data_IF_169761160094
#
_entry.id   IF_169761160094
#
_cell.length_a   1.000
_cell.length_b   1.000
_cell.length_c   1.000
_cell.angle_alpha   90.00
_cell.angle_beta   90.00
_cell.angle_gamma   90.00
#
_symmetry.space_group_name_H-M   'P 1'
#
loop_
_entity.id
_entity.type
_entity.pdbx_description
1 polymer ?
#
# COMPACT_ATOMS: atom_id res chain seq x y z
N UNK A 1 47.78 -40.65 31.47
CA UNK A 1 46.00 -40.17 30.69
C UNK A 1 45.91 -38.50 30.90
N UNK A 2 46.24 -37.87 29.83
CA UNK A 2 45.47 -36.74 29.57
C UNK A 2 44.77 -36.64 28.58
N UNK A 3 43.72 -36.85 28.11
CA UNK A 3 43.11 -36.68 26.60
C UNK A 3 43.43 -35.29 25.79
N UNK A 4 43.86 -35.68 24.89
CA UNK A 4 44.03 -34.29 23.67
C UNK A 4 43.09 -34.09 23.58
N UNK A 5 42.63 -32.61 22.74
CA UNK A 5 41.56 -31.89 22.31
C UNK A 5 41.41 -32.04 20.79
N UNK A 6 40.10 -32.57 20.44
CA UNK A 6 40.07 -33.14 18.81
C UNK A 6 39.41 -30.97 18.35
N UNK A 7 40.17 -30.63 17.20
CA UNK A 7 39.80 -28.87 16.93
C UNK A 7 39.20 -29.37 15.60
N UNK A 8 37.86 -29.21 15.99
CA UNK A 8 36.91 -28.91 14.92
C UNK A 8 37.49 -27.84 14.08
N UNK A 9 37.32 -27.75 12.52
CA UNK A 9 37.35 -27.46 12.00
C UNK A 9 36.42 -26.19 11.15
N UNK A 10 36.51 -25.08 11.59
CA UNK A 10 35.45 -23.89 11.43
C UNK A 10 34.59 -23.90 10.03
N UNK A 11 33.36 -24.38 9.74
CA UNK A 11 33.07 -24.03 8.28
C UNK A 11 32.96 -22.54 8.05
N UNK A 12 33.64 -21.84 7.14
CA UNK A 12 33.59 -20.71 6.90
C UNK A 12 32.45 -20.75 6.21
N UNK A 13 31.62 -19.69 7.24
CA UNK A 13 29.97 -19.34 6.00
C UNK A 13 30.28 -18.38 5.56
N UNK A 14 30.55 -18.51 3.99
CA UNK A 14 30.48 -18.03 2.90
C UNK A 14 29.47 -17.13 2.84
N UNK A 15 29.24 -15.87 3.12
CA UNK A 15 28.36 -14.56 3.16
C UNK A 15 28.08 -14.34 1.83
N UNK A 16 27.28 -14.86 1.61
CA UNK A 16 26.54 -14.42 -0.25
C UNK A 16 26.24 -13.10 0.51
N UNK A 17 26.90 -12.47 -0.57
CA UNK A 17 26.46 -10.94 -0.58
C UNK A 17 25.64 -11.17 -2.01
N UNK A 18 24.35 -11.53 -1.92
CA UNK A 18 23.56 -11.37 -2.68
C UNK A 18 23.67 -9.82 -3.24
N UNK A 19 24.46 -10.12 -4.73
CA UNK A 19 24.51 -8.43 -5.68
C UNK A 19 22.90 -8.13 -6.08
N UNK A 20 22.77 -7.33 -4.96
CA UNK A 20 21.40 -6.51 -5.58
C UNK A 20 21.79 -5.89 -6.63
N UNK A 21 21.24 -6.19 -7.84
CA UNK A 21 21.45 -5.73 -9.65
C UNK A 21 20.65 -3.83 -9.53
N UNK A 22 21.61 -3.29 -9.88
CA UNK A 22 20.89 -2.14 -9.05
C UNK A 22 19.38 -1.96 -10.43
N UNK A 23 18.25 -2.00 -10.08
CA UNK A 23 16.96 -1.93 -10.44
C UNK A 23 17.04 -0.18 -11.16
N UNK A 24 16.44 -0.02 -11.93
CA UNK A 24 16.46 1.20 -12.97
C UNK A 24 15.26 1.92 -12.38
N UNK A 25 15.63 3.14 -12.09
CA UNK A 25 14.30 3.41 -10.64
C UNK A 25 12.87 4.20 -11.02
N UNK A 26 12.65 4.04 -12.49
CA UNK A 26 11.54 3.65 -13.80
C UNK A 26 10.62 2.42 -13.18
N UNK A 27 11.15 1.86 -13.19
CA UNK A 27 11.28 0.37 -13.03
C UNK A 27 10.69 -0.40 -11.93
N UNK A 28 10.85 0.37 -10.63
CA UNK A 28 10.27 0.16 -9.14
C UNK A 28 8.93 0.74 -9.15
N UNK A 29 9.19 1.93 -9.33
CA UNK A 29 7.51 2.84 -8.77
C UNK A 29 6.66 2.12 -10.41
N UNK A 30 6.82 1.74 -11.39
CA UNK A 30 5.83 0.61 -12.36
C UNK A 30 5.97 -0.39 -11.82
N UNK A 31 6.58 -1.32 -10.81
CA UNK A 31 6.67 -3.01 -10.50
C UNK A 31 5.16 -1.83 -9.09
N UNK A 32 5.63 -1.65 -8.83
CA UNK A 32 4.71 -1.18 -7.43
C UNK A 32 3.12 -0.45 -7.83
N UNK A 33 3.36 0.55 -9.05
CA UNK A 33 1.94 0.95 -9.40
C UNK A 33 1.41 -0.35 -10.21
N UNK A 34 1.90 -1.48 -10.73
CA UNK A 34 1.70 -2.04 -11.16
C UNK A 34 0.60 -3.67 -9.95
N UNK A 35 1.49 -3.39 -9.22
CA UNK A 35 1.34 -4.44 -7.79
C UNK A 35 -0.19 -3.99 -7.72
N UNK A 36 -0.52 -2.72 -6.80
CA UNK A 36 -1.37 -1.82 -7.00
C UNK A 36 -2.64 -1.95 -7.75
N UNK A 37 -2.28 -2.01 -8.91
CA UNK A 37 -3.48 -2.28 -10.01
C UNK A 37 -3.63 -3.62 -9.55
N UNK A 38 -3.23 -4.66 -9.67
CA UNK A 38 -3.63 -6.07 -9.36
C UNK A 38 -4.36 -6.26 -8.30
N UNK A 39 -3.97 -5.76 -6.90
CA UNK A 39 -4.60 -5.96 -5.64
C UNK A 39 -5.80 -5.04 -5.88
N UNK A 40 -5.82 -3.43 -6.70
CA UNK A 40 -7.67 -2.98 -6.68
C UNK A 40 -8.05 -3.89 -7.44
N UNK A 41 -7.41 -4.44 -8.66
CA UNK A 41 -7.96 -5.49 -9.16
C UNK A 41 -9.11 -6.60 -9.06
N UNK A 42 -8.36 -7.27 -8.04
CA UNK A 42 -8.79 -7.94 -7.43
C UNK A 42 -10.39 -7.90 -6.79
N UNK A 43 -10.30 -6.57 -6.10
CA UNK A 43 -11.36 -5.82 -5.34
C UNK A 43 -12.30 -5.82 -6.40
N UNK A 44 -12.28 -5.39 -7.65
CA UNK A 44 -13.13 -4.90 -9.06
C UNK A 44 -13.48 -6.30 -9.04
N UNK A 45 -12.70 -7.40 -9.68
CA UNK A 45 -13.43 -8.89 -9.55
C UNK A 45 -14.08 -9.66 -8.35
N UNK A 46 -13.97 -9.21 -7.70
CA UNK A 46 -14.84 -9.85 -6.23
C UNK A 46 -16.45 -9.12 -6.75
N UNK A 47 -16.49 -7.50 -6.36
CA UNK A 47 -17.76 -7.59 -7.21
C UNK A 47 -17.87 -7.24 -8.29
N UNK A 48 -17.39 -7.55 -9.09
CA UNK A 48 -18.38 -7.76 -10.37
C UNK A 48 -18.67 -9.28 -11.16
N UNK A 49 -17.42 -10.10 -10.13
CA UNK A 49 -17.67 -11.33 -10.58
C UNK A 49 -17.84 -12.57 -9.83
N UNK A 50 -18.07 -11.67 -8.38
CA UNK A 50 -18.28 -13.03 -7.11
C UNK A 50 -19.39 -12.41 -6.58
N UNK A 51 -19.51 -10.97 -6.54
CA UNK A 51 -20.72 -10.63 -5.53
C UNK A 51 -22.36 -10.47 -6.58
N UNK A 52 -23.02 -10.53 -6.18
CA UNK A 52 -24.32 -10.86 -6.97
C UNK A 52 -25.67 -9.81 -6.22
N UNK A 53 -25.64 -9.20 -5.26
CA UNK A 53 -26.73 -8.05 -4.47
C UNK A 53 -26.23 -7.76 -3.51
N UNK A 54 -26.11 -6.55 -3.72
CA UNK A 54 -25.94 -5.20 -2.86
C UNK A 54 -25.82 -5.51 -1.46
N UNK A 55 -27.03 -6.35 -1.08
CA UNK A 55 -27.11 -6.80 0.58
C UNK A 55 -25.67 -7.45 1.02
N UNK A 56 -25.13 -8.01 0.05
CA UNK A 56 -23.74 -8.49 0.72
C UNK A 56 -22.60 -8.11 1.49
N UNK A 57 -22.89 -6.42 0.82
CA UNK A 57 -22.08 -5.54 1.55
C UNK A 57 -21.88 -5.12 2.61
N UNK A 58 -23.45 -5.02 2.72
CA UNK A 58 -23.86 -4.71 4.44
C UNK A 58 -24.24 -5.68 5.47
N UNK A 59 -24.37 -6.89 4.94
CA UNK A 59 -24.48 -8.38 5.71
C UNK A 59 -23.56 -8.14 6.92
N UNK A 60 -24.26 -8.47 8.05
CA UNK A 60 -23.22 -8.52 9.26
C UNK A 60 -22.48 -9.70 8.82
N UNK A 61 -21.11 -9.67 8.63
CA UNK A 61 -20.07 -10.24 8.50
C UNK A 61 -20.21 -11.69 8.58
N UNK A 62 -20.30 -12.24 7.46
CA UNK A 62 -19.61 -13.78 6.82
C UNK A 62 -18.93 -13.66 5.79
N UNK A 63 -19.34 -12.93 4.49
CA UNK A 63 -19.19 -12.90 3.27
C UNK A 63 -17.46 -11.63 3.18
N UNK A 64 -17.69 -10.37 2.91
CA UNK A 64 -17.01 -8.78 2.91
C UNK A 64 -18.17 -7.88 3.28
N UNK A 65 -17.67 -7.16 4.68
CA UNK A 65 -18.04 -5.84 4.93
C UNK A 65 -17.33 -4.52 3.89
N UNK A 66 -18.24 -3.85 3.11
CA UNK A 66 -18.09 -2.70 2.15
C UNK A 66 -16.82 -2.23 2.62
N UNK A 67 -16.91 -2.03 4.19
CA UNK A 67 -15.65 -0.99 5.13
C UNK A 67 -14.52 -1.49 4.73
N UNK A 68 -14.29 -2.97 4.47
CA UNK A 68 -12.74 -3.15 3.91
C UNK A 68 -12.58 -2.57 2.92
N UNK A 69 -13.65 -2.72 1.77
CA UNK A 69 -13.43 -2.68 -0.12
C UNK A 69 -12.81 -0.98 0.50
N UNK A 70 -13.73 -0.44 0.98
CA UNK A 70 -13.74 1.04 1.55
C UNK A 70 -12.21 1.52 2.19
N UNK A 71 -11.71 0.03 2.74
CA UNK A 71 -10.24 0.90 3.73
C UNK A 71 -9.09 0.33 2.70
N UNK A 72 -9.26 -0.46 1.68
CA UNK A 72 -8.59 -0.58 0.86
C UNK A 72 -8.12 0.23 -0.48
N UNK A 73 -9.42 0.80 -0.94
CA UNK A 73 -9.79 2.33 -1.84
C UNK A 73 -8.90 3.29 -0.99
N UNK A 74 -9.15 3.75 0.44
CA UNK A 74 -8.48 4.78 0.64
C UNK A 74 -7.59 5.11 0.86
N UNK A 75 -6.58 3.51 1.44
CA UNK A 75 -4.80 3.84 1.08
C UNK A 75 -4.88 4.29 -0.05
N UNK A 76 -5.02 3.72 -1.33
CA UNK A 76 -4.42 4.46 -2.78
C UNK A 76 -4.86 5.39 -2.34
N UNK A 77 -6.03 6.17 -2.38
CA UNK A 77 -6.48 7.73 -2.22
C UNK A 77 -5.92 8.29 -1.31
N UNK A 78 -5.11 8.33 -0.63
CA UNK A 78 -4.58 8.96 0.00
C UNK A 78 -2.93 8.95 -0.29
N UNK A 79 -2.17 7.90 -0.95
CA UNK A 79 -1.38 7.51 -1.11
C UNK A 79 -0.81 8.86 -2.43
N UNK A 80 -1.73 8.89 -3.47
CA UNK A 80 -2.36 9.86 -4.75
C UNK A 80 -2.04 11.01 -3.96
N UNK A 81 -2.96 11.37 -3.10
CA UNK A 81 -2.90 12.70 -2.22
C UNK A 81 -1.46 13.36 -2.13
N UNK A 82 -0.71 12.63 -1.43
CA UNK A 82 0.42 12.87 -1.21
C UNK A 82 1.55 12.60 -2.07
N UNK A 83 1.47 12.35 -3.02
CA UNK A 83 2.44 12.48 -3.93
C UNK A 83 2.00 13.90 -4.83
N UNK A 84 0.65 14.02 -4.97
CA UNK A 84 0.28 15.10 -5.88
C UNK A 84 0.50 16.38 -4.90
N UNK A 85 0.73 16.46 -3.55
CA UNK A 85 0.68 17.50 -2.90
C UNK A 85 2.70 17.87 -2.98
N UNK A 86 3.52 17.21 -3.09
CA UNK A 86 4.84 17.09 -3.58
C UNK A 86 5.04 17.46 -4.60
N UNK A 87 4.38 17.07 -5.66
CA UNK A 87 4.82 17.44 -6.97
C UNK A 87 4.20 18.48 -7.63
N UNK A 88 3.10 19.28 -6.70
CA UNK A 88 2.46 20.57 -7.05
C UNK A 88 3.15 21.56 -6.15
N UNK A 89 3.91 21.38 -4.78
CA UNK A 89 4.56 22.12 -4.47
C UNK A 89 6.45 22.64 -5.06
N UNK A 90 7.05 21.32 -5.86
CA UNK A 90 8.11 21.54 -6.76
C UNK A 90 9.47 21.78 -5.34
N UNK A 91 8.74 21.12 -3.83
CA UNK A 91 9.85 20.69 -2.83
C UNK A 91 10.67 19.18 -3.11
N UNK A 92 11.04 19.35 -3.88
CA UNK A 92 12.19 18.35 -4.24
C UNK A 92 13.90 18.00 -3.23
N UNK A 93 13.63 18.81 -2.13
CA UNK A 93 15.12 18.33 -1.28
C UNK A 93 14.92 18.22 -0.07
N UNK A 94 13.83 19.09 0.91
CA UNK A 94 14.18 18.99 1.98
C UNK A 94 12.95 19.22 2.96
N UNK A 95 11.91 19.28 2.54
CA UNK A 95 10.46 19.36 3.46
C UNK A 95 9.99 17.98 4.35
N UNK A 96 9.45 18.33 5.50
CA UNK A 96 9.23 16.99 6.21
C UNK A 96 8.54 15.61 5.17
N UNK A 97 8.30 14.54 5.76
CA UNK A 97 7.77 13.56 4.77
C UNK A 97 6.33 14.03 5.36
N UNK A 98 5.57 13.51 3.81
CA UNK A 98 3.99 13.62 3.48
C UNK A 98 2.90 12.67 4.63
N UNK A 99 2.72 13.59 5.66
CA UNK A 99 1.87 13.15 7.27
C UNK A 99 0.41 12.57 6.21
N UNK A 100 0.14 11.13 6.47
CA UNK A 100 -0.92 10.84 5.97
C UNK A 100 -1.83 10.21 7.17
N UNK A 101 -3.44 10.10 7.72
CA UNK A 101 -3.62 9.92 8.20
C UNK A 101 -5.10 9.23 8.27
N UNK A 102 -4.90 7.62 8.52
CA UNK A 102 -6.10 6.94 7.97
C UNK A 102 -7.62 7.28 9.19
N UNK A 103 -7.29 7.86 9.53
CA UNK A 103 -8.46 8.24 10.40
C UNK A 103 -9.39 9.86 9.34
N UNK A 104 -9.01 10.35 8.42
CA UNK A 104 -9.34 10.42 7.47
C UNK A 104 -10.18 10.09 6.25
N UNK A 105 -11.71 9.86 7.27
CA UNK A 105 -12.18 8.71 6.70
C UNK A 105 -13.52 9.43 6.21
N UNK A 106 -13.40 9.43 5.24
CA UNK A 106 -15.19 9.75 4.45
C UNK A 106 -15.77 8.40 5.09
N UNK A 107 -16.96 8.95 5.61
CA UNK A 107 -17.93 7.68 6.60
C UNK A 107 -19.27 7.87 5.42
N UNK A 108 -19.69 6.75 5.11
CA UNK A 108 -21.11 6.75 4.53
C UNK A 108 -21.07 6.60 2.72
N UNK A 109 -19.79 6.51 2.46
CA UNK A 109 -19.90 6.34 1.25
C UNK A 109 -20.74 5.22 0.43
N UNK A 110 -21.14 5.73 -0.94
CA UNK A 110 -21.79 5.07 -1.72
C UNK A 110 -21.12 3.21 -1.84
N UNK A 111 -20.38 3.35 -1.88
CA UNK A 111 -19.31 1.82 -1.87
C UNK A 111 -19.53 1.04 -0.98
N UNK A 112 -20.24 1.41 0.42
CA UNK A 112 -20.39 0.32 1.49
C UNK A 112 -21.40 -0.03 1.11
N UNK A 113 -22.50 0.38 -0.24
CA UNK A 113 -23.94 -0.27 0.19
C UNK A 113 -24.17 -0.67 -1.72
N UNK A 114 -23.33 -0.14 -2.41
CA UNK A 114 -23.30 -0.53 -4.04
C UNK A 114 -22.23 -1.03 -4.00
N UNK A 115 -22.65 -1.86 -5.06
CA UNK A 115 -21.33 -2.49 -6.07
C UNK A 115 -21.54 -2.14 -7.05
N UNK A 116 -21.90 -1.42 -8.03
CA UNK A 116 -21.63 -0.42 -8.89
C UNK A 116 -21.05 0.71 -8.18
N UNK A 117 -21.11 1.41 -7.67
CA UNK A 117 -20.49 2.48 -7.00
C UNK A 117 -19.16 2.04 -6.58
N UNK A 118 -18.94 0.81 -5.52
CA UNK A 118 -17.49 0.41 -5.52
C UNK A 118 -16.97 -0.18 -6.56
N UNK A 119 -17.10 -0.92 -7.78
CA UNK A 119 -16.60 -1.20 -9.08
C UNK A 119 -15.87 0.71 -9.47
N UNK A 120 -17.10 1.47 -9.85
CA UNK A 120 -16.51 3.05 -9.95
C UNK A 120 -15.94 3.59 -9.26
N UNK A 121 -15.61 3.52 -7.52
CA UNK A 121 -14.46 3.86 -7.01
C UNK A 121 -13.04 3.51 -6.85
N UNK A 122 -13.15 2.06 -7.51
CA UNK A 122 -11.81 1.17 -7.48
C UNK A 122 -11.17 1.44 -8.74
N UNK A 123 -12.16 2.01 -9.85
CA UNK A 123 -11.51 2.04 -11.26
C UNK A 123 -11.07 3.80 -10.90
N UNK A 124 -11.74 4.21 -10.63
CA UNK A 124 -11.30 5.76 -10.55
C UNK A 124 -9.53 6.05 -8.92
N UNK A 125 -9.98 4.96 -8.04
CA UNK A 125 -8.48 5.00 -8.09
C UNK A 125 -7.28 4.32 -8.62
N UNK A 126 -7.59 3.42 -9.71
CA UNK A 126 -6.70 2.73 -10.26
C UNK A 126 -6.09 4.10 -11.50
N UNK A 127 -7.22 4.73 -12.13
CA UNK A 127 -6.61 5.93 -12.98
C UNK A 127 -5.98 7.15 -12.06
N UNK A 128 -6.62 7.34 -11.01
CA UNK A 128 -6.00 8.21 -9.91
C UNK A 128 -4.19 7.96 -10.01
N UNK A 129 -3.97 6.52 -10.08
CA UNK A 129 -2.48 6.09 -9.48
C UNK A 129 -2.01 6.34 -10.62
N UNK A 130 -2.20 5.34 -11.60
CA UNK A 130 -1.86 5.38 -13.39
C UNK A 130 -1.48 6.87 -13.45
N UNK A 131 -2.05 8.19 -13.15
CA UNK A 131 -1.54 9.28 -13.74
C UNK A 131 -0.79 9.82 -12.97
N UNK A 132 -0.86 9.13 -11.26
CA UNK A 132 0.60 9.91 -10.34
C UNK A 132 1.81 9.63 -11.05
N UNK A 133 2.07 7.76 -11.11
CA UNK A 133 3.01 6.76 -10.97
C UNK A 133 4.19 7.63 -11.65
N UNK A 134 4.03 8.69 -12.99
CA UNK A 134 4.57 9.01 -14.10
C UNK A 134 5.30 10.41 -13.21
N UNK A 135 4.76 10.84 -12.13
CA UNK A 135 5.22 12.03 -11.20
C UNK A 135 5.81 11.46 -9.72
N UNK A 136 5.84 10.49 -9.40
CA UNK A 136 5.92 9.66 -8.15
C UNK A 136 7.44 9.30 -7.71
N UNK A 137 8.38 9.94 -6.84
CA UNK A 137 9.26 9.87 -6.49
C UNK A 137 9.41 7.69 -5.51
N UNK A 138 10.48 7.52 -5.94
CA UNK A 138 10.57 6.13 -5.69
C UNK A 138 10.79 6.53 -3.94
N UNK A 139 12.06 6.64 -3.67
CA UNK A 139 12.04 6.85 -2.04
C UNK A 139 11.22 8.03 -1.45
N UNK A 140 9.88 8.07 -1.70
CA UNK A 140 9.26 9.08 -1.65
C UNK A 140 8.53 9.24 0.42
N UNK A 141 9.42 9.71 1.47
CA UNK A 141 9.20 9.61 3.04
C UNK A 141 7.87 9.77 3.20
N UNK A 142 6.83 8.89 3.01
CA UNK A 142 5.66 8.82 3.56
C UNK A 142 5.18 8.63 4.77
N UNK A 143 4.81 9.48 5.54
CA UNK A 143 4.79 8.86 7.36
C UNK A 143 2.99 9.13 7.24
N UNK A 144 3.14 8.16 7.90
CA UNK A 144 1.37 7.24 8.11
C UNK A 144 1.20 7.18 9.69
N UNK A 145 -0.04 8.06 9.67
CA UNK A 145 -0.81 8.14 10.96
C UNK A 145 -1.80 7.50 11.52
N UNK A 146 -2.13 6.46 12.60
CA UNK A 146 -3.39 5.87 12.91
C UNK A 146 -3.66 6.21 14.48
N UNK A 147 -4.53 6.30 14.55
CA UNK A 147 -5.34 5.88 15.83
C UNK A 147 -5.83 4.78 16.55
N UNK A 148 -5.30 4.37 17.32
CA UNK A 148 -5.52 3.04 17.57
C UNK A 148 -6.28 2.97 19.03
N UNK A 149 -6.84 3.87 19.48
CA UNK A 149 -7.58 4.69 20.80
C UNK A 149 -6.27 5.59 22.01
N UNK A 150 -5.77 4.61 22.68
CA UNK A 150 -5.22 5.28 23.70
C UNK A 150 -3.99 5.78 23.21
N UNK A 151 -3.39 4.91 21.86
CA UNK A 151 -1.84 5.30 21.13
C UNK A 151 -1.94 5.70 19.95
N UNK A 152 -1.51 7.27 19.53
CA UNK A 152 -1.24 7.23 17.94
C UNK A 152 -0.21 6.63 17.56
N UNK A 153 -0.42 5.82 16.40
CA UNK A 153 1.12 5.02 15.86
C UNK A 153 1.29 6.05 14.75
N UNK A 154 2.69 6.02 14.86
CA UNK A 154 3.46 7.10 13.36
C UNK A 154 4.32 5.58 12.68
N UNK A 155 3.73 5.51 11.26
CA UNK A 155 4.88 4.35 10.84
C UNK A 155 5.42 4.79 9.52
N UNK A 156 6.53 5.08 9.11
CA UNK A 156 7.44 5.33 8.04
C UNK A 156 6.90 4.52 6.65
N UNK A 157 6.74 4.96 5.34
CA UNK A 157 6.28 4.08 4.41
C UNK A 157 7.22 4.71 3.11
N UNK A 158 7.37 3.77 2.17
CA UNK A 158 7.20 4.64 0.91
C UNK A 158 6.19 4.28 -0.16
N UNK A 159 6.58 4.59 -1.17
CA UNK A 159 5.35 4.68 -2.66
C UNK A 159 4.99 3.49 -2.76
N UNK A 160 4.03 2.83 -2.22
CA UNK A 160 3.13 1.68 -2.76
C UNK A 160 3.38 0.45 -2.17
N UNK A 161 4.60 0.96 -1.23
CA UNK A 161 4.98 -0.29 -0.11
C UNK A 161 3.55 -0.15 1.52
N UNK A 162 3.14 -0.96 1.83
CA UNK A 162 2.53 -0.90 3.47
C UNK A 162 3.62 -1.90 4.59
N UNK A 163 3.96 -1.18 5.47
CA UNK A 163 4.51 -1.76 6.29
C UNK A 163 3.82 -2.73 7.59
#
# INVERSE_FOLDING_TARGET
MAPTAITHPESAVVSSKVTQVPQDRSTVVEQLTDVARHVMGQAIDLLENTLTDDKQLTYQSKYIPGKHLRHARDHYALLSKAVLDITSTGASNSQAPVTLSYDARIRDTPMETSITAGIQAFREAVQQLDDIAKYAPEDLPVVLTADTGPHQQTLNTTYGREV
#
